data_IF_630592168461
#
_entry.id   IF_630592168461
#
_cell.length_a   1.000
_cell.length_b   1.000
_cell.length_c   1.000
_cell.angle_alpha   90.00
_cell.angle_beta   90.00
_cell.angle_gamma   90.00
#
_symmetry.space_group_name_H-M   'P 1'
#
loop_
_entity.id
_entity.type
_entity.pdbx_description
1 polymer ?
#
# COMPACT_ATOMS: atom_id res chain seq x y z
N UNK A 1 17.79 -19.26 5.16
CA UNK A 1 16.20 -19.11 5.75
C UNK A 1 16.92 -18.87 7.10
N UNK A 2 16.51 -17.83 7.58
CA UNK A 2 16.60 -17.14 9.01
C UNK A 2 15.92 -17.82 10.50
N UNK A 3 16.35 -17.71 11.58
CA UNK A 3 15.59 -18.57 12.17
C UNK A 3 14.51 -18.23 12.39
N UNK A 4 13.93 -16.75 12.56
CA UNK A 4 12.63 -15.93 12.51
C UNK A 4 11.82 -16.83 11.21
N UNK A 5 12.72 -16.40 10.24
CA UNK A 5 11.52 -17.49 8.85
C UNK A 5 10.93 -18.70 9.01
N UNK A 6 12.27 -19.52 10.07
CA UNK A 6 12.05 -20.67 10.09
C UNK A 6 10.73 -21.03 11.45
N UNK A 7 10.67 -20.05 12.35
CA UNK A 7 9.83 -19.84 13.15
C UNK A 7 8.70 -19.32 12.94
N UNK A 8 8.14 -18.42 11.69
CA UNK A 8 6.90 -18.48 10.91
C UNK A 8 6.22 -18.90 10.25
N UNK A 9 7.17 -20.22 9.72
CA UNK A 9 7.00 -21.26 8.66
C UNK A 9 6.34 -21.87 9.79
N UNK A 10 7.22 -22.39 10.70
CA UNK A 10 6.20 -23.42 11.60
C UNK A 10 5.39 -22.84 12.25
N UNK A 11 4.61 -21.67 12.49
CA UNK A 11 3.62 -20.88 12.95
C UNK A 11 2.16 -21.03 12.11
N UNK A 12 2.83 -20.48 10.63
CA UNK A 12 1.60 -20.96 9.13
C UNK A 12 1.35 -22.71 9.33
N UNK A 13 2.56 -23.76 9.00
CA UNK A 13 2.12 -24.83 9.01
C UNK A 13 1.08 -25.37 10.46
N UNK A 14 1.27 -25.18 11.64
CA UNK A 14 0.44 -25.43 12.44
C UNK A 14 -0.64 -24.66 12.49
N UNK A 15 -0.76 -23.29 11.62
CA UNK A 15 -2.29 -22.44 11.88
C UNK A 15 -3.00 -23.28 10.71
N UNK A 16 -2.63 -23.48 9.96
CA UNK A 16 -3.37 -23.62 8.34
C UNK A 16 -2.93 -25.27 7.72
N UNK A 17 -4.30 -25.98 8.49
CA UNK A 17 -3.99 -27.70 7.84
C UNK A 17 -4.15 -27.57 6.31
N UNK A 18 -3.46 -27.63 5.27
CA UNK A 18 -3.54 -28.00 4.15
C UNK A 18 -4.33 -27.02 3.05
N UNK A 19 -3.87 -25.86 3.01
CA UNK A 19 -4.84 -25.44 1.95
C UNK A 19 -3.91 -24.53 1.40
N UNK A 20 -3.88 -23.39 0.08
CA UNK A 20 -3.48 -23.06 -1.11
C UNK A 20 -2.91 -21.09 -0.27
N UNK A 21 -3.49 -21.22 0.62
CA UNK A 21 -2.88 -19.94 1.41
C UNK A 21 -1.95 -20.36 2.69
N UNK A 22 -1.80 -21.61 2.73
CA UNK A 22 -0.47 -22.25 3.32
C UNK A 22 0.98 -22.22 1.93
N UNK A 23 0.93 -22.24 1.17
CA UNK A 23 1.24 -22.32 -0.25
C UNK A 23 1.59 -20.78 -0.23
N UNK A 24 1.06 -19.85 -0.53
CA UNK A 24 1.05 -17.91 -0.51
C UNK A 24 2.17 -18.07 0.82
N UNK A 25 1.71 -17.74 1.78
CA UNK A 25 2.60 -17.48 3.37
C UNK A 25 3.81 -18.11 2.79
N UNK A 26 3.76 -19.34 2.73
CA UNK A 26 5.62 -20.01 2.43
C UNK A 26 6.09 -19.38 1.44
N UNK A 27 5.55 -18.98 0.53
CA UNK A 27 5.91 -18.15 -0.61
C UNK A 27 6.89 -16.61 -0.16
N UNK A 28 5.73 -16.18 0.39
CA UNK A 28 5.95 -14.73 1.02
C UNK A 28 6.61 -15.33 2.29
N UNK A 29 6.75 -16.03 2.76
CA UNK A 29 8.18 -16.41 3.83
C UNK A 29 9.38 -16.87 3.47
N UNK A 30 9.88 -17.35 2.37
CA UNK A 30 10.94 -18.12 1.73
C UNK A 30 11.47 -16.59 0.52
N UNK A 31 10.44 -16.38 -0.18
CA UNK A 31 10.84 -15.19 -1.45
C UNK A 31 10.52 -13.88 -1.22
N UNK A 32 10.24 -13.74 0.23
CA UNK A 32 9.42 -11.99 0.69
C UNK A 32 8.26 -12.01 0.00
N UNK A 33 7.98 -11.02 0.56
CA UNK A 33 6.70 -9.81 0.18
C UNK A 33 6.03 -10.06 -1.42
N UNK A 34 7.15 -10.02 -2.13
CA UNK A 34 6.87 -9.63 -3.66
C UNK A 34 6.67 -11.12 -4.24
N UNK A 35 7.06 -12.36 -3.82
CA UNK A 35 6.53 -12.87 -4.21
C UNK A 35 5.40 -13.30 -5.44
N UNK A 36 5.89 -13.70 -6.45
CA UNK A 36 4.97 -13.49 -7.86
C UNK A 36 3.95 -14.76 -7.54
N UNK A 37 2.91 -14.87 -7.94
CA UNK A 37 1.62 -15.57 -8.27
C UNK A 37 1.46 -15.78 -9.55
N UNK A 38 1.15 -17.13 -10.09
CA UNK A 38 0.73 -17.49 -11.03
C UNK A 38 -0.59 -17.07 -11.35
N UNK A 39 -1.45 -16.86 -12.63
CA UNK A 39 -2.58 -16.92 -12.58
C UNK A 39 -3.25 -18.49 -12.19
N UNK A 40 -2.88 -19.00 -11.84
CA UNK A 40 -3.32 -20.73 -11.75
C UNK A 40 -3.93 -20.38 -10.03
N UNK A 41 -2.37 -19.95 -9.40
CA UNK A 41 -2.56 -19.72 -7.89
C UNK A 41 -3.25 -18.75 -7.20
N UNK A 42 -3.28 -17.50 -7.89
CA UNK A 42 -4.32 -16.44 -7.81
C UNK A 42 -5.76 -17.04 -7.88
N UNK A 43 -6.24 -18.00 -9.18
CA UNK A 43 -7.78 -18.72 -9.14
C UNK A 43 -7.62 -19.73 -7.98
N UNK A 44 -7.06 -20.30 -7.47
CA UNK A 44 -6.86 -21.19 -6.64
C UNK A 44 -7.09 -20.64 -4.92
N UNK A 45 -6.52 -19.13 -5.02
CA UNK A 45 -7.11 -18.60 -3.52
C UNK A 45 -8.18 -18.03 -3.78
N UNK A 46 -8.84 -17.33 -5.11
CA UNK A 46 -10.12 -16.69 -4.84
C UNK A 46 -11.13 -17.75 -4.54
N UNK A 47 -11.09 -19.12 -5.30
CA UNK A 47 -12.17 -19.85 -5.00
C UNK A 47 -12.13 -20.14 -3.31
N UNK A 48 -10.50 -20.70 -2.48
CA UNK A 48 -10.64 -21.12 -0.96
C UNK A 48 -11.07 -19.90 -0.21
N UNK A 49 -11.04 -18.27 -0.40
CA UNK A 49 -11.47 -17.32 -0.43
C UNK A 49 -12.79 -17.27 -0.42
N UNK A 50 -13.35 -17.28 -1.51
CA UNK A 50 -14.69 -17.19 -1.87
C UNK A 50 -15.86 -18.30 -1.26
N UNK A 51 -14.88 -19.28 -0.48
CA UNK A 51 -15.92 -20.61 0.10
C UNK A 51 -15.75 -20.35 1.24
N UNK A 52 -14.63 -19.83 2.17
CA UNK A 52 -14.70 -19.21 3.63
C UNK A 52 -14.98 -18.06 4.28
N UNK A 53 -15.17 -16.96 2.86
CA UNK A 53 -16.81 -15.90 3.10
C UNK A 53 -18.03 -16.31 2.68
N UNK A 54 -17.82 -17.41 2.43
CA UNK A 54 -19.39 -17.49 2.05
C UNK A 54 -19.71 -18.60 3.41
N UNK A 55 -18.59 -19.24 4.07
CA UNK A 55 -18.98 -19.90 5.68
C UNK A 55 -19.46 -18.94 6.38
N UNK A 56 -18.20 -17.24 6.32
CA UNK A 56 -18.30 -16.43 7.38
C UNK A 56 -20.14 -15.70 7.17
N UNK A 57 -20.35 -15.30 6.04
CA UNK A 57 -22.01 -15.18 5.76
C UNK A 57 -22.37 -16.11 6.56
N UNK A 58 -22.97 -17.02 6.44
CA UNK A 58 -23.78 -18.36 6.95
C UNK A 58 -23.65 -18.46 8.30
N UNK A 59 -22.49 -18.07 8.85
CA UNK A 59 -22.08 -17.58 10.78
C UNK A 59 -22.87 -16.16 10.94
N UNK A 60 -23.02 -15.62 10.48
CA UNK A 60 -23.48 -14.56 10.77
C UNK A 60 -25.18 -14.49 10.25
N UNK A 61 -25.97 -15.16 9.65
CA UNK A 61 -26.85 -15.73 9.68
C UNK A 61 -27.66 -15.16 8.34
N UNK A 62 -26.70 -14.90 7.65
CA UNK A 62 -26.83 -14.56 5.75
C UNK A 62 -26.90 -15.87 5.24
N UNK A 63 -27.75 -16.04 4.32
CA UNK A 63 -28.46 -17.37 3.63
C UNK A 63 -27.89 -16.36 2.13
N UNK A 64 -26.91 -16.26 1.83
CA UNK A 64 -26.39 -15.45 0.70
C UNK A 64 -26.96 -16.20 -0.84
N UNK A 65 -27.29 -17.76 -0.61
CA UNK A 65 -27.60 -18.49 -1.78
C UNK A 65 -29.07 -18.59 -2.29
N UNK A 66 -29.59 -17.93 -1.34
CA UNK A 66 -31.45 -17.82 -1.78
C UNK A 66 -31.45 -16.45 -2.48
N UNK A 67 -30.52 -15.56 -1.75
CA UNK A 67 -30.95 -14.20 -2.78
C UNK A 67 -29.83 -13.97 -4.39
N UNK A 68 -31.26 -13.71 -5.04
CA UNK A 68 -30.62 -13.37 -6.45
C UNK A 68 -29.60 -12.13 -6.35
N UNK A 69 -29.31 -11.38 -5.19
CA UNK A 69 -28.31 -10.08 -5.69
C UNK A 69 -27.05 -10.51 -4.73
N UNK A 70 -26.99 -11.58 -3.58
CA UNK A 70 -25.82 -12.23 -3.46
C UNK A 70 -25.63 -13.07 -3.42
N UNK A 71 -26.17 -14.14 -4.52
CA UNK A 71 -25.45 -15.46 -4.34
C UNK A 71 -24.45 -15.77 -5.08
N UNK A 72 -23.64 -14.62 -5.69
CA UNK A 72 -22.12 -14.61 -6.19
C UNK A 72 -21.27 -13.75 -5.50
N UNK A 73 -21.71 -13.39 -4.17
CA UNK A 73 -21.08 -12.05 -3.49
C UNK A 73 -19.90 -12.92 -2.98
N UNK A 74 -19.98 -13.91 -2.18
CA UNK A 74 -18.50 -14.44 -1.59
C UNK A 74 -17.23 -14.59 -2.89
N UNK A 75 -17.82 -14.75 -4.09
CA UNK A 75 -16.88 -14.91 -5.42
C UNK A 75 -16.55 -13.26 -5.69
N UNK A 76 -17.26 -12.68 -5.40
CA UNK A 76 -16.97 -11.10 -5.97
C UNK A 76 -16.23 -10.60 -5.00
N UNK A 77 -16.51 -10.90 -3.90
CA UNK A 77 -15.69 -10.22 -2.60
C UNK A 77 -13.99 -11.15 -2.91
N UNK A 78 -13.87 -12.46 -2.79
CA UNK A 78 -12.71 -12.75 -3.21
C UNK A 78 -11.93 -12.05 -3.93
N UNK A 79 -12.57 -12.15 -5.04
CA UNK A 79 -11.86 -11.59 -6.41
C UNK A 79 -11.76 -10.22 -6.24
N UNK A 80 -11.98 -9.12 -5.40
CA UNK A 80 -11.98 -7.70 -5.70
C UNK A 80 -11.13 -8.15 -4.41
N UNK A 81 -10.32 -8.55 -3.41
CA UNK A 81 -9.21 -8.82 -2.50
C UNK A 81 -7.99 -9.20 -3.42
N UNK A 82 -8.09 -10.25 -4.38
CA UNK A 82 -7.00 -10.90 -4.76
C UNK A 82 -6.51 -9.69 -6.01
N UNK A 83 -7.77 -9.19 -6.95
CA UNK A 83 -7.35 -8.74 -8.20
C UNK A 83 -7.35 -7.37 -8.46
N UNK A 84 -7.61 -6.70 -7.04
CA UNK A 84 -7.69 -5.05 -6.73
C UNK A 84 -7.41 -4.80 -5.05
N UNK A 85 -8.14 -4.65 -4.26
CA UNK A 85 -7.89 -4.21 -3.24
C UNK A 85 -6.45 -4.70 -2.48
N UNK A 86 -5.60 -6.11 -2.50
CA UNK A 86 -4.39 -6.77 -2.34
C UNK A 86 -3.67 -7.25 -3.46
N UNK A 87 -3.80 -6.83 -4.45
CA UNK A 87 -3.10 -6.92 -5.72
C UNK A 87 -1.57 -6.48 -5.77
N UNK A 88 -1.36 -5.70 -4.62
CA UNK A 88 0.29 -5.60 -4.46
C UNK A 88 0.97 -6.63 -3.65
N UNK A 89 0.09 -7.63 -3.03
CA UNK A 89 0.61 -8.26 -2.59
C UNK A 89 0.76 -10.27 -3.23
N UNK A 90 0.15 -9.53 -4.29
CA UNK A 90 0.33 -10.79 -5.13
C UNK A 90 0.93 -10.68 -6.85
N UNK A 91 1.30 -9.29 -6.92
CA UNK A 91 2.03 -9.01 -8.25
C UNK A 91 3.10 -8.54 -7.59
N UNK A 92 4.50 -8.29 -8.39
CA UNK A 92 5.55 -7.55 -7.98
C UNK A 92 5.39 -6.35 -8.54
N UNK A 93 5.93 -5.23 -7.93
CA UNK A 93 6.29 -4.14 -8.16
C UNK A 93 6.55 -3.89 -9.82
N UNK A 94 5.62 -2.99 -10.37
CA UNK A 94 6.48 -2.68 -11.85
C UNK A 94 7.64 -2.20 -12.06
N UNK A 95 8.58 -2.77 -12.84
CA UNK A 95 10.01 -1.92 -13.17
C UNK A 95 9.80 -0.16 -12.74
N UNK A 96 10.88 0.31 -12.26
CA UNK A 96 11.11 1.74 -12.22
C UNK A 96 11.68 2.04 -13.02
N UNK A 97 11.76 2.77 -13.94
CA UNK A 97 13.08 3.55 -14.81
C UNK A 97 13.82 5.12 -13.68
N UNK A 98 14.62 4.92 -13.82
CA UNK A 98 15.38 6.58 -13.08
C UNK A 98 16.01 6.71 -14.40
N UNK A 99 16.79 7.86 -13.98
CA UNK A 99 17.53 8.81 -15.75
C UNK A 99 18.45 9.48 -14.22
N UNK A 100 19.70 9.84 -15.06
CA UNK A 100 20.67 10.66 -14.55
C UNK A 100 20.01 12.17 -14.50
N UNK A 101 20.50 12.81 -13.00
CA UNK A 101 20.05 13.84 -12.42
C UNK A 101 20.11 15.36 -13.60
N UNK A 102 21.44 14.51 -14.34
CA UNK A 102 21.86 15.80 -14.84
C UNK A 102 22.65 17.22 -14.38
N UNK A 103 22.90 16.98 -13.09
CA UNK A 103 23.25 17.95 -12.47
C UNK A 103 22.40 19.02 -11.73
N UNK A 104 20.76 18.74 -11.73
CA UNK A 104 19.77 18.88 -10.86
C UNK A 104 19.56 18.59 -9.51
N UNK A 105 20.04 19.33 -8.00
CA UNK A 105 20.01 19.23 -7.25
C UNK A 105 18.91 19.74 -6.37
N UNK A 106 17.90 20.26 -7.13
CA UNK A 106 16.70 20.80 -6.15
C UNK A 106 16.04 19.81 -5.80
N UNK A 107 14.79 20.09 -4.88
CA UNK A 107 13.96 19.22 -4.49
C UNK A 107 13.10 18.69 -6.13
N UNK A 108 12.68 17.51 -6.24
CA UNK A 108 11.60 17.15 -7.40
C UNK A 108 10.68 16.89 -5.96
N UNK A 109 9.49 16.91 -6.10
CA UNK A 109 8.02 16.79 -5.58
C UNK A 109 6.71 16.80 -6.24
N UNK A 110 6.05 15.64 -5.77
CA UNK A 110 4.81 15.19 -6.85
C UNK A 110 3.67 14.80 -5.28
N UNK A 111 2.73 15.90 -5.70
CA UNK A 111 1.55 16.10 -4.36
C UNK A 111 0.73 15.26 -4.92
N UNK A 112 -0.74 15.29 -3.99
CA UNK A 112 -1.72 14.95 -4.53
C UNK A 112 -2.27 13.75 -4.71
N UNK A 113 -0.73 12.74 -4.99
CA UNK A 113 -1.12 11.31 -5.61
C UNK A 113 -2.29 10.36 -5.05
N UNK A 114 -2.94 10.56 -5.56
CA UNK A 114 -3.94 9.67 -4.66
C UNK A 114 -3.76 8.33 -4.18
N UNK A 115 -4.42 8.17 -3.23
CA UNK A 115 -4.19 6.10 -1.90
C UNK A 115 -5.40 5.89 -2.02
N UNK A 116 -5.17 4.15 -2.11
CA UNK A 116 -6.86 3.75 -1.81
C UNK A 116 -6.13 2.55 -0.85
N UNK A 117 -6.07 2.43 0.11
CA UNK A 117 -5.92 1.07 0.61
C UNK A 117 -6.77 0.55 1.27
N UNK A 118 -6.29 -0.60 2.31
CA UNK A 118 -7.26 -0.86 3.25
C UNK A 118 -6.68 -1.15 4.41
N UNK A 119 -7.53 -0.76 5.30
CA UNK A 119 -7.16 -0.68 7.02
C UNK A 119 -6.81 -2.19 7.33
N UNK A 120 -5.78 -2.61 7.67
CA UNK A 120 -5.29 -4.19 8.86
C UNK A 120 -6.26 -4.50 9.66
N UNK A 121 -6.93 -3.66 10.53
CA UNK A 121 -7.44 -3.81 11.80
C UNK A 121 -8.95 -3.95 11.09
N UNK A 122 -9.88 -3.99 10.10
CA UNK A 122 -11.55 -4.10 10.30
C UNK A 122 -11.41 -4.13 8.76
N UNK A 123 -10.45 -3.96 8.02
CA UNK A 123 -10.81 -4.54 6.09
C UNK A 123 -11.43 -3.15 5.90
N UNK A 124 -11.41 -2.01 6.30
CA UNK A 124 -12.22 -1.30 5.95
C UNK A 124 -11.36 0.11 5.00
N UNK A 125 -11.63 0.80 4.20
CA UNK A 125 -10.85 1.41 3.49
C UNK A 125 -9.92 2.60 4.03
N UNK A 126 -9.34 3.11 3.72
CA UNK A 126 -8.59 4.54 3.95
C UNK A 126 -7.97 4.96 2.06
N UNK A 127 -9.05 6.58 2.31
CA UNK A 127 -8.78 6.84 1.20
C UNK A 127 -7.92 8.30 1.05
N UNK A 128 -7.52 8.63 0.62
CA UNK A 128 -6.63 9.84 0.48
C UNK A 128 -5.64 10.27 -0.24
N UNK A 129 -4.25 10.87 -0.19
CA UNK A 129 -3.35 11.52 -0.88
C UNK A 129 -2.33 10.88 -0.56
N UNK A 130 -1.40 10.83 -1.07
CA UNK A 130 0.32 11.12 -0.79
C UNK A 130 0.97 12.00 -1.16
N UNK A 131 1.93 12.90 -0.53
CA UNK A 131 2.99 13.67 -1.14
C UNK A 131 4.40 13.45 -1.24
N UNK A 132 5.01 12.48 -1.72
CA UNK A 132 6.79 12.82 -2.14
C UNK A 132 7.53 13.70 -2.50
N UNK A 133 8.57 13.65 -1.78
CA UNK A 133 9.50 14.53 -2.73
C UNK A 133 10.88 13.73 -2.24
N UNK A 134 12.06 14.11 -3.14
CA UNK A 134 13.38 13.27 -2.77
C UNK A 134 13.77 14.74 -3.61
N UNK A 135 15.71 14.94 -2.98
CA UNK A 135 16.53 16.03 -3.23
C UNK A 135 17.20 14.79 -4.01
N UNK A 136 17.84 14.66 -5.24
CA UNK A 136 18.82 13.96 -6.13
C UNK A 136 20.50 14.52 -5.59
N UNK A 137 21.37 13.55 -5.37
CA UNK A 137 22.41 14.13 -5.82
C UNK A 137 23.09 14.82 -7.10
N UNK A 138 23.98 15.48 -6.97
CA UNK A 138 24.62 16.28 -8.11
C UNK A 138 24.71 15.17 -9.54
N UNK A 139 25.13 13.95 -8.66
CA UNK A 139 25.24 12.69 -10.11
C UNK A 139 24.15 11.42 -9.88
N UNK A 140 23.04 12.00 -8.96
CA UNK A 140 22.52 10.97 -8.48
C UNK A 140 21.51 10.49 -9.89
N UNK A 141 20.45 9.84 -9.38
CA UNK A 141 19.11 9.81 -10.34
C UNK A 141 17.95 10.73 -10.21
N UNK A 142 17.34 11.04 -11.17
CA UNK A 142 16.03 11.28 -10.97
C UNK A 142 15.01 10.10 -11.47
N UNK A 143 13.95 9.99 -11.03
CA UNK A 143 12.26 9.05 -11.41
C UNK A 143 11.38 9.71 -12.08
N UNK A 144 11.31 9.24 -13.41
CA UNK A 144 9.58 9.42 -13.84
C UNK A 144 8.42 10.09 -13.25
N UNK A 145 7.87 11.10 -13.36
CA UNK A 145 6.55 11.38 -12.33
C UNK A 145 5.70 10.10 -12.32
N UNK A 146 5.27 9.32 -13.38
CA UNK A 146 4.28 8.63 -13.31
C UNK A 146 4.86 7.04 -12.59
N UNK A 147 6.39 6.92 -12.28
CA UNK A 147 7.01 5.92 -11.04
C UNK A 147 6.58 5.77 -10.28
N UNK A 148 6.58 7.23 -9.25
CA UNK A 148 5.71 7.69 -7.80
C UNK A 148 4.56 7.11 -7.52
N UNK A 149 3.88 7.44 -8.67
CA UNK A 149 2.26 6.93 -8.58
C UNK A 149 2.37 5.61 -8.50
N UNK A 150 2.94 4.68 -9.02
CA UNK A 150 3.15 3.34 -9.16
C UNK A 150 3.40 2.59 -7.95
N UNK A 151 4.13 3.50 -7.02
CA UNK A 151 5.10 2.81 -5.87
C UNK A 151 3.92 3.35 -5.04
N UNK A 152 3.06 4.24 -5.12
CA UNK A 152 2.08 4.42 -3.67
C UNK A 152 0.93 3.47 -4.83
N UNK A 153 0.30 3.38 -5.36
CA UNK A 153 -0.49 2.30 -5.77
C UNK A 153 -0.05 0.52 -5.44
N UNK A 154 1.19 0.31 -5.92
CA UNK A 154 1.49 -1.03 -5.22
C UNK A 154 1.47 -1.03 -3.51
N UNK A 155 2.37 -0.32 -3.03
CA UNK A 155 2.43 -0.31 -1.78
C UNK A 155 0.39 -0.09 -1.02
N UNK A 156 0.22 0.93 -1.73
CA UNK A 156 -1.57 1.41 -1.14
C UNK A 156 -2.64 -0.26 -1.49
N UNK A 157 -2.35 -0.98 -2.30
CA UNK A 157 -2.47 -2.16 -2.76
C UNK A 157 -2.28 -3.52 -1.82
N UNK A 158 -1.80 -3.31 -0.48
CA UNK A 158 -1.25 -4.32 0.39
C UNK A 158 -2.20 -5.28 1.87
N UNK A 159 -3.04 -3.82 2.20
CA UNK A 159 -3.47 -3.93 3.26
C UNK A 159 -2.40 -3.59 4.72
N UNK A 160 -2.50 -2.61 5.29
CA UNK A 160 -1.58 -2.31 6.00
C UNK A 160 -2.22 -1.13 7.19
N UNK A 161 -1.45 -0.72 8.16
CA UNK A 161 -1.92 0.79 9.03
C UNK A 161 -1.04 1.90 8.85
N UNK A 162 -2.11 3.11 8.28
CA UNK A 162 -1.27 4.02 7.46
C UNK A 162 0.52 4.34 7.40
N UNK A 163 0.86 4.02 8.99
CA UNK A 163 2.38 4.83 9.27
C UNK A 163 2.70 3.43 8.81
N UNK A 164 2.71 2.24 8.52
CA UNK A 164 3.37 1.28 7.96
C UNK A 164 3.57 1.22 6.45
N UNK A 165 2.17 1.99 5.68
CA UNK A 165 2.46 2.56 4.70
C UNK A 165 3.35 3.55 4.18
N UNK A 166 3.36 4.33 4.93
CA UNK A 166 3.81 6.29 4.77
C UNK A 166 5.27 5.58 4.89
N UNK A 167 6.22 4.61 5.70
CA UNK A 167 7.15 3.79 5.91
C UNK A 167 7.63 3.21 4.65
N UNK A 168 6.65 2.17 3.93
CA UNK A 168 6.90 1.19 2.72
C UNK A 168 7.21 2.18 1.61
N UNK A 169 6.15 2.81 1.33
CA UNK A 169 6.68 4.11 0.59
C UNK A 169 7.87 4.70 0.38
N UNK A 170 8.24 5.59 1.38
CA UNK A 170 9.59 6.20 1.62
C UNK A 170 10.57 5.29 1.51
N UNK A 171 10.61 4.42 1.83
CA UNK A 171 11.44 2.96 1.90
C UNK A 171 11.89 2.61 0.20
N UNK A 172 11.04 2.31 -0.51
CA UNK A 172 10.82 2.24 -1.78
C UNK A 172 11.74 3.30 -2.52
N UNK A 173 10.60 4.85 -1.99
CA UNK A 173 11.37 5.84 -2.93
C UNK A 173 13.03 6.35 -2.82
N UNK A 174 13.45 6.16 -1.76
CA UNK A 174 15.01 5.97 -0.77
C UNK A 174 15.87 5.04 -1.58
N UNK A 175 15.15 3.80 -1.55
CA UNK A 175 16.32 2.54 -2.65
C UNK A 175 16.04 3.09 -4.16
N UNK A 176 14.79 3.56 -4.70
CA UNK A 176 15.28 3.63 -6.44
C UNK A 176 15.82 4.96 -6.73
N UNK A 177 15.44 6.10 -5.79
CA UNK A 177 16.40 6.83 -5.85
C UNK A 177 17.85 7.30 -5.49
N UNK A 178 18.41 5.82 -5.86
CA UNK A 178 19.92 5.50 -5.36
C UNK A 178 20.67 6.93 -5.99
N UNK A 179 21.34 7.39 -4.46
CA UNK A 179 22.49 8.23 -4.58
C UNK A 179 21.53 9.79 -3.71
N UNK A 180 20.21 9.33 -3.73
CA UNK A 180 19.51 10.97 -2.74
C UNK A 180 19.97 11.31 -1.64
N UNK A 181 20.05 12.61 -1.79
CA UNK A 181 20.46 13.16 -0.12
C UNK A 181 19.19 13.53 0.68
N UNK A 182 17.75 12.89 0.31
CA UNK A 182 16.93 13.31 1.24
C UNK A 182 15.69 12.34 0.53
N UNK A 183 14.83 11.96 1.49
CA UNK A 183 13.67 11.78 0.91
C UNK A 183 12.33 11.74 1.78
N UNK A 184 11.26 12.54 1.61
CA UNK A 184 9.80 13.21 2.38
C UNK A 184 9.24 12.16 1.88
N UNK A 185 7.86 11.94 2.51
CA UNK A 185 6.81 11.20 2.54
C UNK A 185 5.75 11.97 3.20
N UNK A 186 4.41 12.23 2.86
CA UNK A 186 3.77 12.71 3.94
C UNK A 186 2.10 12.07 3.35
N UNK A 187 1.44 10.99 4.17
CA UNK A 187 0.07 10.78 3.84
C UNK A 187 -1.29 11.56 4.20
N UNK A 188 -2.34 12.17 3.96
CA UNK A 188 -3.13 12.44 4.22
C UNK A 188 -4.72 11.76 4.19
N UNK A 189 -5.10 10.84 4.82
CA UNK A 189 -6.16 9.57 4.27
C UNK A 189 -7.20 10.10 5.69
N UNK A 190 -8.61 9.74 4.85
CA UNK A 190 -9.80 9.40 5.95
C UNK A 190 -9.51 7.57 6.34
N UNK A 191 -10.47 7.40 7.01
CA UNK A 191 -10.38 5.99 7.68
C UNK A 191 -12.13 5.71 7.63
N UNK A 192 -12.45 4.85 6.76
CA UNK A 192 -13.65 4.11 7.10
C UNK A 192 -14.17 3.71 8.16
N UNK A 193 -13.04 2.58 8.88
CA UNK A 193 -13.60 2.05 10.04
C UNK A 193 -13.12 3.12 11.03
N UNK A 194 -13.27 4.39 10.80
CA UNK A 194 -13.51 5.36 11.90
C UNK A 194 -14.89 6.20 11.85
N UNK A 195 -14.74 6.67 10.63
CA UNK A 195 -16.03 7.00 9.96
C UNK A 195 -17.80 6.70 9.66
N UNK A 196 -17.47 5.04 9.49
CA UNK A 196 -18.74 4.20 9.43
C UNK A 196 -19.26 3.47 10.47
N UNK A 197 -17.86 3.13 11.80
CA UNK A 197 -18.41 2.51 12.44
C UNK A 197 -17.64 3.26 13.58
N UNK A 198 -17.59 2.53 14.91
CA UNK A 198 -17.31 2.68 15.86
C UNK A 198 -17.50 3.80 16.55
N UNK A 199 -16.26 4.80 16.35
CA UNK A 199 -16.71 6.77 16.67
C UNK A 199 -17.32 7.10 16.02
N UNK A 200 -17.31 6.78 14.76
CA UNK A 200 -18.25 7.40 13.50
C UNK A 200 -18.21 8.63 13.48
N UNK A 201 -16.74 9.64 13.80
CA UNK A 201 -16.02 11.13 13.42
C UNK A 201 -16.38 10.80 11.94
N UNK A 202 -16.95 11.71 10.95
CA UNK A 202 -17.05 11.49 9.61
C UNK A 202 -16.00 12.52 9.16
N UNK A 203 -15.63 13.87 10.39
CA UNK A 203 -14.89 14.59 9.77
C UNK A 203 -13.16 14.65 9.84
N UNK A 204 -13.29 13.17 10.43
CA UNK A 204 -11.59 12.81 10.80
C UNK A 204 -10.53 12.57 9.47
N UNK A 205 -9.74 13.10 9.53
CA UNK A 205 -8.77 12.71 9.22
C UNK A 205 -6.96 12.44 9.53
N UNK A 206 -6.37 11.53 9.24
CA UNK A 206 -5.12 11.17 9.53
C UNK A 206 -4.24 11.70 8.83
N UNK A 207 -3.28 11.89 9.51
CA UNK A 207 -1.61 12.79 8.36
C UNK A 207 -0.21 11.86 9.04
N UNK A 208 0.78 11.48 8.15
CA UNK A 208 1.44 10.20 8.82
C UNK A 208 2.84 11.41 7.66
N UNK A 209 3.68 11.17 8.35
CA UNK A 209 4.66 11.89 7.44
C UNK A 209 6.12 10.84 7.70
N UNK A 210 6.66 10.62 7.40
CA UNK A 210 8.38 9.68 7.35
C UNK A 210 9.47 10.47 6.53
N UNK A 211 10.37 11.46 7.04
CA UNK A 211 11.40 11.86 6.20
C UNK A 211 12.66 11.83 6.68
N UNK A 212 13.88 11.54 5.74
CA UNK A 212 15.29 11.19 6.26
C UNK A 212 15.85 12.25 5.57
N UNK A 213 17.41 12.12 5.29
CA UNK A 213 18.72 13.19 5.27
C UNK A 213 18.07 14.61 5.34
N UNK A 214 17.96 15.60 4.05
CA UNK A 214 18.09 16.68 4.36
C UNK A 214 17.02 17.26 4.44
N UNK A 215 16.11 16.55 4.60
CA UNK A 215 14.44 17.16 5.13
C UNK A 215 14.64 17.08 6.67
N UNK A 216 15.32 16.14 7.20
CA UNK A 216 15.38 16.33 8.97
C UNK A 216 16.56 16.87 9.51
N UNK A 217 17.57 17.40 8.61
CA UNK A 217 18.54 18.50 8.99
C UNK A 217 18.57 19.59 8.40
N UNK A 218 17.97 19.91 7.71
CA UNK A 218 17.67 21.36 6.91
C UNK A 218 16.06 21.62 7.21
N UNK A 219 15.93 22.62 7.62
CA UNK A 219 14.83 23.38 8.10
C UNK A 219 14.21 24.24 6.82
N UNK A 220 15.03 24.94 5.80
CA UNK A 220 14.65 24.97 5.19
C UNK A 220 13.44 24.04 3.99
N UNK A 221 14.66 23.08 3.56
CA UNK A 221 13.85 21.57 2.83
C UNK A 221 12.74 21.35 3.18
N UNK A 222 13.08 21.47 4.62
CA UNK A 222 11.81 20.32 5.18
C UNK A 222 10.63 21.28 4.94
N UNK A 223 10.28 22.80 5.13
CA UNK A 223 9.70 23.90 5.04
C UNK A 223 8.84 23.69 3.78
N UNK A 224 10.04 23.70 2.71
CA UNK A 224 9.81 23.92 1.27
C UNK A 224 8.68 22.62 0.78
N UNK A 225 8.86 21.83 0.95
CA UNK A 225 8.32 20.15 0.66
C UNK A 225 6.66 20.40 1.39
N UNK A 226 6.62 21.14 2.89
CA UNK A 226 5.39 21.24 3.47
C UNK A 226 4.31 22.47 2.64
N UNK A 227 5.36 23.31 2.53
CA UNK A 227 4.95 24.68 1.78
C UNK A 227 4.08 24.48 0.13
N UNK A 228 4.79 23.29 0.05
CA UNK A 228 4.79 23.03 -1.85
C UNK A 228 3.39 22.38 -1.75
N UNK A 229 2.62 21.70 -0.66
CA UNK A 229 1.83 20.33 -0.25
C UNK A 229 1.04 21.70 0.14
N UNK A 230 0.69 22.53 1.02
CA UNK A 230 -0.17 23.86 1.16
C UNK A 230 -0.72 24.29 -0.78
N UNK A 231 -0.24 24.96 -1.15
CA UNK A 231 0.07 25.34 -2.91
C UNK A 231 -0.60 24.27 -3.35
N UNK A 232 -0.15 23.08 -3.69
CA UNK A 232 -1.41 22.07 -4.16
C UNK A 232 -2.14 21.98 -3.91
N UNK A 233 -2.70 21.93 -2.53
CA UNK A 233 -4.14 21.46 -1.88
C UNK A 233 -4.98 22.74 -2.52
N UNK A 234 -4.54 24.27 -2.68
CA UNK A 234 -4.88 25.42 -2.61
C UNK A 234 -5.42 25.41 -4.73
N UNK A 235 -4.52 24.93 -5.23
CA UNK A 235 -4.56 24.95 -6.67
C UNK A 235 -5.82 24.36 -7.59
N UNK A 236 -6.43 22.91 -6.08
CA UNK A 236 -7.85 22.24 -6.93
C UNK A 236 -9.06 23.13 -6.87
N UNK A 237 -8.59 24.15 -6.09
CA UNK A 237 -10.21 24.78 -5.80
C UNK A 237 -10.54 25.47 -6.93
N UNK A 238 -9.77 25.65 -7.63
CA UNK A 238 -10.25 26.90 -8.83
C UNK A 238 -10.37 26.38 -9.80
N UNK A 239 -10.68 25.04 -10.22
CA UNK A 239 -10.98 24.28 -11.59
C UNK A 239 -12.42 23.31 -11.66
#
# INVERSE_FOLDING_TARGET
>A
MTQEQRKNLELVKSGFANGISTQLATKQIIFGPDARLTDVEKQEIIDDAAHHYGEFLRALGVVWELDPNSDNTPRRVAKAYVNDLWKGRYEPMSDITSFPSDGYDGIVQESNIPVTSMCSHHHETIMGNVSIAYIPAKDGKVVGLSKLNRIVEHFGRRGSIQEQLTVAIHNAVDQICEGNIGVAVMINATHNCVQCRGVKHRGASMQTAKLSGAFITDAASRAEFYKNIEFSSNCKHNH
#
